data_IF_668764735807
#
_entry.id   IF_668764735807
#
_cell.length_a   1.000
_cell.length_b   1.000
_cell.length_c   1.000
_cell.angle_alpha   90.00
_cell.angle_beta   90.00
_cell.angle_gamma   90.00
#
_symmetry.space_group_name_H-M   'P 1'
#
loop_
_entity.id
_entity.type
_entity.pdbx_description
1 polymer ?
#
# COMPACT_ATOMS: atom_id res chain seq x y z
N UNK A 1 -16.86 0.42 -17.37
CA UNK A 1 -16.55 -1.27 -17.76
C UNK A 1 -14.83 -1.79 -17.35
N UNK A 2 -14.64 -2.72 -16.57
CA UNK A 2 -13.26 -3.19 -16.74
C UNK A 2 -13.16 -3.79 -18.02
N UNK A 3 -12.37 -4.03 -18.84
CA UNK A 3 -11.66 -4.95 -20.04
C UNK A 3 -11.81 -6.27 -19.51
N UNK A 4 -12.57 -7.19 -20.57
CA UNK A 4 -12.43 -8.51 -19.78
C UNK A 4 -13.85 -9.33 -18.59
N UNK A 5 -14.18 -8.35 -18.33
CA UNK A 5 -14.92 -8.69 -17.08
C UNK A 5 -16.54 -9.14 -17.83
N UNK A 6 -16.32 -8.91 -19.19
CA UNK A 6 -17.91 -9.22 -19.76
C UNK A 6 -17.75 -10.70 -21.02
N UNK A 7 -16.48 -10.97 -20.68
CA UNK A 7 -15.86 -12.24 -21.58
C UNK A 7 -16.15 -13.51 -20.65
N UNK A 8 -16.27 -14.74 -21.33
CA UNK A 8 -16.56 -15.82 -20.56
C UNK A 8 -15.44 -16.25 -20.22
N UNK A 9 -15.31 -16.73 -18.91
CA UNK A 9 -14.35 -17.00 -18.25
C UNK A 9 -14.01 -18.42 -18.44
N UNK A 10 -12.37 -18.21 -18.44
CA UNK A 10 -11.99 -19.65 -18.88
C UNK A 10 -11.91 -20.70 -17.74
N UNK A 11 -11.74 -22.09 -17.78
CA UNK A 11 -11.84 -23.39 -16.94
C UNK A 11 -10.18 -22.77 -16.62
N UNK A 12 -10.22 -22.90 -14.87
CA UNK A 12 -9.14 -22.93 -14.66
C UNK A 12 -9.04 -23.53 -12.77
N UNK A 13 -8.01 -23.87 -12.08
CA UNK A 13 -8.09 -24.09 -10.93
C UNK A 13 -8.12 -23.01 -10.04
N UNK A 14 -7.22 -21.82 -10.24
CA UNK A 14 -6.55 -20.87 -9.24
C UNK A 14 -7.10 -19.25 -10.33
N UNK A 15 -7.57 -18.50 -9.73
CA UNK A 15 -7.18 -17.29 -10.45
C UNK A 15 -6.26 -16.40 -9.30
N UNK A 16 -6.17 -15.19 -10.07
CA UNK A 16 -5.17 -13.91 -9.14
C UNK A 16 -6.00 -12.96 -9.41
N UNK A 17 -6.15 -11.95 -7.67
CA UNK A 17 -6.91 -10.38 -7.81
C UNK A 17 -5.57 -10.19 -8.06
N UNK A 18 -5.32 -9.65 -9.16
CA UNK A 18 -4.41 -8.75 -9.10
C UNK A 18 -4.56 -7.05 -9.74
N UNK A 19 -5.35 -6.18 -8.43
CA UNK A 19 -5.40 -4.79 -9.40
C UNK A 19 -4.55 -3.47 -8.57
N UNK A 20 -4.24 -2.80 -9.04
CA UNK A 20 -3.36 -1.73 -8.26
C UNK A 20 -4.65 -0.59 -8.12
N UNK A 21 -5.93 -0.92 -8.10
CA UNK A 21 -7.22 -0.51 -7.57
C UNK A 21 -7.41 -0.36 -5.77
N UNK A 22 -7.93 0.34 -5.42
CA UNK A 22 -7.94 0.37 -4.24
C UNK A 22 -9.15 -0.10 -3.34
N UNK A 23 -10.35 0.01 -3.92
CA UNK A 23 -11.53 -0.99 -4.11
C UNK A 23 -12.02 -1.89 -4.90
N UNK A 24 -12.07 -2.94 -5.04
CA UNK A 24 -12.41 -4.00 -6.13
C UNK A 24 -13.50 -3.62 -6.21
N UNK A 25 -14.37 -3.22 -7.38
CA UNK A 25 -15.71 -3.66 -7.38
C UNK A 25 -16.20 -4.38 -7.79
N UNK A 26 -17.85 -4.36 -7.68
CA UNK A 26 -18.79 -5.58 -7.95
C UNK A 26 -18.42 -5.80 -9.30
N UNK A 27 -18.28 -5.48 -10.54
CA UNK A 27 -17.26 -5.68 -11.75
C UNK A 27 -16.37 -7.03 -11.55
N UNK A 28 -15.50 -7.31 -10.68
CA UNK A 28 -14.64 -8.58 -10.56
C UNK A 28 -15.33 -9.54 -9.57
N UNK A 29 -16.73 -9.13 -8.83
CA UNK A 29 -17.43 -10.17 -7.73
C UNK A 29 -17.56 -11.43 -8.51
N UNK A 30 -18.32 -12.00 -9.76
CA UNK A 30 -18.76 -12.28 -10.87
C UNK A 30 -17.56 -13.39 -11.20
N UNK A 31 -16.05 -12.79 -11.25
CA UNK A 31 -14.67 -13.60 -10.54
C UNK A 31 -14.35 -14.05 -10.18
N UNK A 32 -14.40 -12.94 -8.73
CA UNK A 32 -13.94 -14.06 -7.57
C UNK A 32 -14.66 -14.93 -6.75
N UNK A 33 -15.94 -15.06 -7.46
CA UNK A 33 -17.24 -16.00 -7.18
C UNK A 33 -17.07 -16.99 -8.04
N UNK A 34 -16.68 -17.39 -9.45
CA UNK A 34 -16.71 -18.43 -9.96
C UNK A 34 -15.37 -19.22 -9.58
N UNK A 35 -14.24 -19.22 -9.36
CA UNK A 35 -13.10 -19.94 -9.08
C UNK A 35 -13.03 -20.53 -7.84
N UNK A 36 -12.71 -21.82 -7.55
CA UNK A 36 -12.64 -22.52 -6.34
C UNK A 36 -11.55 -21.63 -5.32
N UNK A 37 -10.54 -21.23 -6.06
CA UNK A 37 -9.59 -20.55 -5.24
C UNK A 37 -8.99 -19.51 -5.98
N UNK A 38 -8.56 -18.41 -5.33
CA UNK A 38 -8.67 -16.74 -5.85
C UNK A 38 -7.30 -16.34 -4.90
N UNK A 39 -5.74 -16.14 -5.06
CA UNK A 39 -5.35 -15.73 -4.50
C UNK A 39 -5.93 -14.06 -4.58
N UNK A 40 -5.71 -13.61 -3.07
CA UNK A 40 -5.73 -12.14 -2.49
C UNK A 40 -7.93 -11.91 -2.68
N UNK A 41 -8.60 -13.13 -3.10
CA UNK A 41 -9.89 -12.57 -3.24
C UNK A 41 -10.56 -12.48 -2.19
N UNK A 42 -10.35 -12.82 -0.96
CA UNK A 42 -10.73 -11.56 0.54
C UNK A 42 -9.97 -10.32 0.79
N UNK A 43 -9.14 -9.93 -0.34
CA UNK A 43 -8.62 -8.64 0.10
C UNK A 43 -9.38 -7.71 -1.13
N UNK A 44 -10.52 -7.05 -0.74
CA UNK A 44 -11.39 -6.80 -1.37
C UNK A 44 -11.15 -4.51 -1.59
N UNK A 45 -10.90 -4.11 -0.34
CA UNK A 45 -10.05 -2.94 -0.20
C UNK A 45 -9.04 -2.78 0.36
N UNK A 46 -8.59 -1.42 0.30
CA UNK A 46 -7.15 -1.21 0.69
C UNK A 46 -7.38 -0.08 1.04
N UNK A 47 -8.06 0.86 1.14
CA UNK A 47 -8.05 1.64 1.60
C UNK A 47 -7.57 2.49 2.93
N UNK A 48 -7.19 3.33 3.50
CA UNK A 48 -6.11 3.49 4.70
C UNK A 48 -7.27 3.14 5.74
N UNK A 49 -8.57 4.03 5.82
CA UNK A 49 -9.61 3.88 6.80
C UNK A 49 -10.15 2.71 7.20
N UNK A 50 -9.73 1.71 6.44
CA UNK A 50 -10.35 0.02 6.42
C UNK A 50 -9.02 -0.59 7.26
N UNK A 51 -7.84 -0.40 7.85
CA UNK A 51 -6.54 -1.06 8.18
C UNK A 51 -6.00 0.07 9.55
N UNK A 52 -5.55 1.21 8.72
CA UNK A 52 -4.58 2.21 9.50
C UNK A 52 -5.18 1.79 10.86
N UNK A 53 -4.48 2.47 11.88
CA UNK A 53 -4.62 1.83 13.22
C UNK A 53 -3.84 3.13 13.28
N UNK A 54 -3.27 4.48 12.76
CA UNK A 54 -2.71 6.28 12.78
C UNK A 54 -3.40 6.97 12.27
N UNK A 55 -4.83 6.91 12.13
CA UNK A 55 -5.55 7.96 11.57
C UNK A 55 -6.18 8.68 12.96
N UNK A 56 -5.95 10.07 12.62
CA UNK A 56 -6.48 10.94 13.92
C UNK A 56 -7.12 11.97 13.24
N UNK A 57 -8.51 12.03 13.79
CA UNK A 57 -9.46 13.13 13.87
C UNK A 57 -9.31 14.28 14.44
N UNK A 58 -9.71 15.69 14.14
CA UNK A 58 -9.05 17.18 14.47
C UNK A 58 -9.45 16.97 16.03
N UNK A 59 -10.37 16.68 16.75
CA UNK A 59 -10.37 16.45 18.08
C UNK A 59 -9.76 15.76 19.30
N UNK A 60 -9.06 14.39 18.29
CA UNK A 60 -8.51 13.59 19.09
C UNK A 60 -7.57 13.58 20.19
N UNK A 61 -7.20 14.75 20.47
CA UNK A 61 -6.64 15.10 21.34
C UNK A 61 -5.00 15.19 20.95
N UNK A 62 -4.16 13.87 20.02
CA UNK A 62 -2.86 14.14 19.54
C UNK A 62 -2.25 15.36 19.28
N UNK A 63 -1.37 15.54 19.43
CA UNK A 63 -0.58 16.70 19.31
C UNK A 63 0.86 16.57 18.31
N UNK A 64 1.28 15.38 18.29
CA UNK A 64 2.53 15.09 17.39
C UNK A 64 2.17 15.28 15.80
N UNK A 65 3.34 15.21 15.65
CA UNK A 65 3.39 14.95 13.78
C UNK A 65 2.64 14.09 13.33
N UNK A 66 2.20 14.62 11.83
CA UNK A 66 1.02 13.88 11.28
C UNK A 66 1.23 14.17 9.52
N UNK A 67 0.86 13.22 8.91
CA UNK A 67 1.27 12.84 7.68
C UNK A 67 -0.29 13.30 7.06
N UNK A 68 -0.29 13.97 6.00
CA UNK A 68 -1.94 14.08 4.94
C UNK A 68 -1.16 12.53 3.97
N UNK A 69 -2.33 12.03 3.65
CA UNK A 69 -2.32 11.34 2.62
C UNK A 69 -3.78 10.92 1.85
N UNK A 70 -3.90 10.23 0.81
CA UNK A 70 -5.26 10.00 0.39
C UNK A 70 -5.53 8.93 0.88
N UNK A 71 -7.26 8.56 1.11
CA UNK A 71 -7.42 7.37 1.66
C UNK A 71 -7.29 5.94 0.81
N UNK A 72 -6.73 6.47 -0.85
CA UNK A 72 -6.35 5.74 -1.50
C UNK A 72 -5.28 5.03 -1.72
N UNK A 73 -5.06 3.95 -2.41
CA UNK A 73 -3.90 3.50 -2.60
C UNK A 73 -3.06 4.11 -3.83
N UNK A 74 -1.95 4.45 -3.80
CA UNK A 74 -1.39 4.91 -4.48
C UNK A 74 -1.17 6.06 -4.85
N UNK A 75 -1.35 7.27 -3.61
CA UNK A 75 -2.10 8.61 -3.81
C UNK A 75 -3.89 8.50 -4.60
N UNK A 76 -3.85 7.65 -4.95
CA UNK A 76 -5.47 7.90 -5.61
C UNK A 76 -5.00 8.31 -7.31
N UNK A 77 -4.02 7.73 -8.13
CA UNK A 77 -3.62 7.74 -8.94
C UNK A 77 -4.41 7.17 -9.98
N UNK A 78 -4.62 5.81 -9.39
CA UNK A 78 -5.20 4.71 -10.61
C UNK A 78 -6.44 4.87 -10.30
N UNK A 79 -7.50 5.19 -9.48
CA UNK A 79 -8.77 5.56 -9.43
C UNK A 79 -8.95 6.44 -10.95
N UNK A 80 -7.99 7.69 -10.39
CA UNK A 80 -7.64 8.81 -11.51
C UNK A 80 -7.61 7.88 -13.14
N UNK A 81 -6.89 7.38 -13.12
CA UNK A 81 -6.85 6.71 -14.36
C UNK A 81 -7.86 6.27 -14.83
N UNK A 82 -8.50 5.62 -14.01
CA UNK A 82 -9.40 4.24 -14.51
C UNK A 82 -10.99 5.58 -14.95
N UNK A 83 -11.07 6.68 -14.10
CA UNK A 83 -11.94 7.66 -14.82
C UNK A 83 -11.94 8.48 -15.72
N UNK A 84 -10.50 8.26 -16.15
CA UNK A 84 -10.08 8.85 -17.28
C UNK A 84 -10.50 7.93 -18.55
N UNK A 85 -9.75 6.49 -18.52
CA UNK A 85 -9.92 5.84 -19.36
C UNK A 85 -11.61 5.28 -19.26
N UNK A 86 -12.46 5.66 -18.99
CA UNK A 86 -14.03 5.26 -18.54
C UNK A 86 -14.31 6.76 -19.63
N UNK A 87 -13.49 7.74 -19.66
CA UNK A 87 -14.13 8.73 -21.14
C UNK A 87 -14.60 9.99 -19.90
N UNK A 88 -14.38 9.91 -18.27
CA UNK A 88 -14.71 10.96 -17.39
C UNK A 88 -12.81 12.23 -18.39
N UNK A 89 -13.56 13.53 -19.06
CA UNK A 89 -12.87 13.87 -19.11
C UNK A 89 -12.68 15.26 -18.43
N UNK A 90 -13.72 15.00 -17.05
CA UNK A 90 -13.35 16.00 -15.92
C UNK A 90 -11.96 15.35 -14.82
N UNK A 91 -11.98 14.58 -14.97
CA UNK A 91 -10.59 13.81 -14.24
C UNK A 91 -9.52 14.15 -14.58
N UNK A 92 -9.10 15.19 -15.31
CA UNK A 92 -7.89 16.35 -15.39
C UNK A 92 -7.86 17.29 -14.93
N UNK A 93 -6.13 17.29 -14.75
CA UNK A 93 -5.91 18.97 -13.97
C UNK A 93 -5.69 18.43 -12.49
N UNK A 94 -4.39 17.87 -11.84
CA UNK A 94 -3.64 18.20 -10.92
C UNK A 94 -4.60 19.33 -9.77
N UNK A 95 -5.65 19.34 -9.29
CA UNK A 95 -5.75 19.85 -8.64
C UNK A 95 -5.34 19.21 -6.85
N UNK A 96 -4.21 19.89 -6.30
CA UNK A 96 -3.43 19.26 -5.28
C UNK A 96 -3.81 20.45 -4.33
N UNK A 97 -4.36 21.57 -4.94
CA UNK A 97 -5.53 22.84 -4.37
C UNK A 97 -6.50 23.24 -4.60
N UNK A 98 -7.44 24.02 -4.71
CA UNK A 98 -7.74 23.87 -2.82
C UNK A 98 -7.48 22.61 -1.91
N UNK A 99 -7.13 22.45 -0.65
CA UNK A 99 -7.20 20.76 -0.31
C UNK A 99 -8.68 20.02 -0.25
N UNK A 100 -9.76 20.81 -0.14
CA UNK A 100 -10.96 20.37 0.15
C UNK A 100 -11.33 19.49 -1.50
N UNK A 101 -10.42 20.08 -2.08
CA UNK A 101 -10.63 19.37 -3.95
C UNK A 101 -9.93 18.30 -4.27
N UNK A 102 -9.47 18.23 -3.74
CA UNK A 102 -7.84 17.02 -3.63
C UNK A 102 -8.33 15.42 -3.90
N UNK A 103 -8.38 15.20 -4.66
CA UNK A 103 -8.65 13.64 -5.36
C UNK A 103 -7.77 12.60 -5.11
N UNK A 104 -6.06 13.16 -5.46
CA UNK A 104 -5.32 12.54 -5.84
C UNK A 104 -3.88 13.23 -5.08
N UNK A 105 -3.04 12.61 -4.61
CA UNK A 105 -1.85 13.09 -4.17
C UNK A 105 -0.38 12.86 -4.76
N UNK A 106 0.43 13.55 -5.32
CA UNK A 106 1.82 13.31 -5.84
C UNK A 106 2.76 12.78 -4.29
N UNK A 107 2.79 14.16 -3.90
CA UNK A 107 3.61 14.02 -2.59
C UNK A 107 2.90 14.32 -1.64
N UNK A 108 2.95 13.57 0.00
CA UNK A 108 2.52 14.00 1.08
C UNK A 108 2.99 14.43 2.06
N UNK A 109 1.70 15.67 2.61
CA UNK A 109 2.41 16.60 3.48
C UNK A 109 2.50 16.01 4.75
N UNK A 110 3.88 16.35 5.39
CA UNK A 110 4.04 16.15 7.33
C UNK A 110 3.90 17.63 7.24
N UNK A 111 3.09 17.88 8.89
CA UNK A 111 2.69 18.34 9.60
C UNK A 111 3.17 18.52 10.99
N UNK A 112 3.83 19.32 11.74
CA UNK A 112 3.97 19.52 12.82
C UNK A 112 3.01 18.71 14.19
N UNK A 113 1.97 19.38 13.86
CA UNK A 113 0.57 18.89 14.90
C UNK A 113 -0.59 18.87 14.03
N UNK A 114 -1.59 18.07 14.44
CA UNK A 114 -3.16 18.41 14.03
C UNK A 114 -3.30 19.55 13.68
N UNK A 115 -3.34 20.61 14.61
CA UNK A 115 -3.20 22.19 14.57
C UNK A 115 -2.81 22.76 13.58
N UNK A 116 -1.78 22.27 12.99
CA UNK A 116 -1.35 22.84 11.51
C UNK A 116 -1.75 22.47 10.07
N UNK A 117 -2.53 21.53 10.39
CA UNK A 117 -3.38 20.67 8.90
C UNK A 117 -4.40 21.63 8.75
N UNK A 118 -4.12 22.10 7.64
CA UNK A 118 -5.12 23.18 7.08
C UNK A 118 -6.62 22.48 7.20
N UNK A 119 -7.76 23.47 7.13
CA UNK A 119 -8.99 23.27 7.93
C UNK A 119 -9.64 22.19 6.47
N UNK A 120 -9.51 22.63 5.23
CA UNK A 120 -10.15 21.72 3.81
C UNK A 120 -9.23 20.58 3.69
N UNK A 121 -8.53 20.09 4.57
CA UNK A 121 -7.91 18.65 4.53
C UNK A 121 -8.56 17.75 5.34
N UNK A 122 -9.72 18.05 6.39
CA UNK A 122 -10.45 17.86 7.52
C UNK A 122 -11.77 17.89 6.90
N UNK A 123 -12.05 18.33 5.77
CA UNK A 123 -13.26 18.17 5.43
C UNK A 123 -13.64 17.84 3.93
N UNK A 124 -11.95 17.15 3.54
CA UNK A 124 -11.91 16.14 2.45
C UNK A 124 -12.03 14.72 2.98
N UNK A 125 -13.31 14.14 2.33
CA UNK A 125 -13.67 12.85 2.49
C UNK A 125 -12.56 11.79 1.64
N UNK A 126 -11.58 12.01 0.47
CA UNK A 126 -10.77 11.48 0.15
C UNK A 126 -9.75 11.80 1.12
N UNK A 127 -9.24 12.45 1.97
CA UNK A 127 -7.52 12.93 2.62
C UNK A 127 -7.90 12.08 4.10
N UNK A 128 -6.98 11.37 4.39
CA UNK A 128 -6.72 10.92 5.67
C UNK A 128 -5.20 11.73 6.33
N UNK A 129 -5.73 12.07 7.69
CA UNK A 129 -4.57 12.62 8.41
C UNK A 129 -4.43 11.04 9.38
N UNK A 130 -2.86 11.09 9.17
CA UNK A 130 -2.29 10.04 10.00
C UNK A 130 -1.00 10.10 11.14
N UNK A 131 -0.89 9.76 11.96
CA UNK A 131 0.40 9.93 12.98
C UNK A 131 1.56 9.47 11.75
N UNK A 132 2.63 10.64 12.38
CA UNK A 132 3.64 10.17 11.21
C UNK A 132 4.72 10.27 12.40
N UNK A 133 4.82 8.38 11.93
CA UNK A 133 5.73 8.20 13.32
C UNK A 133 6.88 7.46 12.53
N UNK A 134 7.61 8.11 12.02
CA UNK A 134 8.66 7.18 11.20
C UNK A 134 10.16 7.16 12.24
N UNK A 135 10.74 5.90 12.20
CA UNK A 135 11.86 5.09 12.32
C UNK A 135 12.94 5.99 11.87
N UNK A 136 13.59 5.58 13.11
CA UNK A 136 15.61 6.27 12.63
C UNK A 136 16.74 5.47 13.27
N UNK A 137 17.00 5.25 12.56
CA UNK A 137 18.52 4.51 13.13
C UNK A 137 19.37 5.96 14.31
N UNK A 138 20.42 5.28 14.81
CA UNK A 138 21.07 5.98 15.40
C UNK A 138 22.03 6.95 15.11
N UNK A 139 22.21 7.40 13.62
CA UNK A 139 22.66 8.11 13.00
C UNK A 139 21.74 9.37 12.77
N UNK A 140 20.39 8.84 12.91
CA UNK A 140 19.33 9.71 12.73
C UNK A 140 18.54 9.43 10.90
N UNK A 141 19.07 8.92 10.68
CA UNK A 141 18.60 8.51 9.10
C UNK A 141 17.22 7.83 9.00
N UNK A 142 15.97 7.99 8.09
CA UNK A 142 14.75 7.79 8.25
C UNK A 142 14.95 5.93 7.64
N UNK A 143 14.08 4.83 7.95
CA UNK A 143 14.05 3.68 7.62
C UNK A 143 12.61 3.46 7.63
N UNK A 144 12.63 2.75 6.33
CA UNK A 144 10.84 2.48 6.23
C UNK A 144 11.17 1.00 6.00
N UNK A 145 11.05 -0.28 6.93
CA UNK A 145 10.66 -1.17 6.69
C UNK A 145 9.73 -1.88 6.10
N UNK A 146 10.12 -2.83 4.68
CA UNK A 146 8.89 -3.16 3.83
C UNK A 146 8.76 -5.24 3.93
N UNK A 147 8.27 -5.88 4.39
CA UNK A 147 7.86 -6.76 3.89
C UNK A 147 7.04 -7.66 3.01
N UNK A 148 7.57 -8.44 2.11
CA UNK A 148 6.63 -8.54 0.75
C UNK A 148 6.29 -10.36 1.09
N UNK A 149 5.31 -10.87 0.32
CA UNK A 149 5.34 -12.25 0.87
C UNK A 149 4.23 -12.49 -0.33
N UNK A 150 4.25 -14.30 -0.36
CA UNK A 150 3.51 -14.70 -1.52
C UNK A 150 2.94 -16.50 -0.63
N UNK A 151 1.98 -16.84 -0.45
CA UNK A 151 1.65 -18.22 0.04
C UNK A 151 2.51 -18.38 1.50
N UNK A 152 3.73 -19.23 1.46
CA UNK A 152 4.63 -19.01 3.09
C UNK A 152 5.68 -18.55 2.22
N UNK A 153 6.21 -17.84 1.20
CA UNK A 153 7.63 -16.93 1.46
C UNK A 153 7.25 -15.87 1.49
N UNK A 154 8.71 -14.95 1.66
CA UNK A 154 8.35 -13.88 2.27
C UNK A 154 9.79 -13.36 2.23
N UNK A 155 9.96 -12.32 2.29
CA UNK A 155 11.44 -11.28 1.83
C UNK A 155 10.74 -10.45 2.72
N UNK A 156 12.12 -9.71 3.70
CA UNK A 156 11.57 -8.77 4.80
C UNK A 156 13.38 -7.93 4.83
N UNK A 157 13.34 -6.60 4.35
CA UNK A 157 14.36 -5.91 4.09
C UNK A 157 13.48 -4.14 4.68
N UNK A 158 14.91 -3.51 5.08
CA UNK A 158 14.57 -2.06 4.96
C UNK A 158 15.07 -0.98 3.62
N UNK A 159 14.92 -0.43 3.67
CA UNK A 159 14.87 1.13 3.30
C UNK A 159 15.53 2.11 3.63
N UNK A 160 17.00 2.84 4.12
CA UNK A 160 17.67 3.54 4.57
C UNK A 160 17.44 5.16 3.46
N UNK A 161 16.82 5.84 4.17
CA UNK A 161 16.68 7.40 3.45
C UNK A 161 17.04 8.93 4.24
N UNK A 162 18.27 10.03 3.72
CA UNK A 162 17.99 10.89 4.90
C UNK A 162 16.43 12.20 4.71
N UNK A 163 15.35 11.04 3.97
CA UNK A 163 14.44 12.27 3.67
C UNK A 163 12.89 11.39 4.81
N UNK A 164 12.15 11.97 5.38
CA UNK A 164 11.21 11.50 6.22
C UNK A 164 10.11 10.81 5.73
N UNK A 165 9.96 11.10 4.45
CA UNK A 165 8.95 9.81 3.08
C UNK A 165 10.00 9.55 2.30
N UNK A 166 10.20 8.20 2.82
CA UNK A 166 10.95 6.92 1.92
C UNK A 166 10.27 6.78 1.05
N UNK A 167 11.15 6.65 -0.23
CA UNK A 167 10.73 6.77 -1.81
C UNK A 167 11.79 5.53 -2.32
N UNK A 168 11.34 4.63 -2.94
CA UNK A 168 12.40 4.09 -4.04
C UNK A 168 13.58 5.13 -4.53
N UNK A 169 13.24 6.38 -4.97
CA UNK A 169 13.56 8.06 -5.26
C UNK A 169 14.66 8.31 -5.01
N UNK A 170 14.61 8.11 -3.23
CA UNK A 170 15.66 9.13 -2.62
C UNK A 170 16.59 7.90 -1.72
N UNK A 171 15.81 6.63 -1.91
CA UNK A 171 16.55 5.44 -1.01
C UNK A 171 18.09 5.13 -1.05
N UNK A 172 19.33 5.64 0.13
CA UNK A 172 20.84 5.50 0.01
C UNK A 172 20.64 4.13 -0.40
N UNK A 173 20.21 3.33 0.40
CA UNK A 173 21.06 1.65 1.12
C UNK A 173 19.55 1.16 0.78
N UNK A 174 19.43 -0.44 0.76
CA UNK A 174 18.47 -1.29 1.12
C UNK A 174 18.91 -2.21 1.97
N UNK A 175 18.70 -2.59 2.82
CA UNK A 175 19.35 -3.68 3.70
C UNK A 175 18.24 -4.73 4.03
N UNK A 176 18.52 -6.52 3.68
CA UNK A 176 17.99 -7.32 4.07
C UNK A 176 17.86 -7.31 5.37
N UNK A 177 16.64 -7.75 6.00
CA UNK A 177 16.26 -8.00 7.66
C UNK A 177 15.93 -9.75 8.02
N UNK A 178 16.59 -10.46 8.93
CA UNK A 178 16.28 -11.69 9.74
C UNK A 178 14.58 -11.72 9.56
N UNK A 179 13.92 -12.62 8.82
CA UNK A 179 12.44 -13.08 9.35
C UNK A 179 12.22 -12.62 10.53
N UNK A 180 13.03 -13.64 11.51
CA UNK A 180 12.84 -13.94 12.85
C UNK A 180 12.57 -12.29 13.92
N UNK A 181 13.23 -11.11 12.81
CA UNK A 181 12.37 -10.05 13.49
C UNK A 181 12.05 -9.37 13.20
N UNK A 182 10.80 -9.94 12.49
CA UNK A 182 9.50 -9.57 12.10
C UNK A 182 8.35 -9.53 12.87
N UNK A 183 7.57 -8.48 13.26
CA UNK A 183 7.13 -8.16 14.46
C UNK A 183 5.90 -9.06 13.48
N UNK A 184 5.20 -10.20 15.37
CA UNK A 184 3.96 -11.03 15.04
C UNK A 184 3.21 -10.85 14.84
N UNK A 185 2.70 -9.53 15.16
CA UNK A 185 1.23 -8.46 15.10
C UNK A 185 1.08 -8.23 13.71
N UNK A 186 2.47 -8.08 12.79
CA UNK A 186 2.22 -7.97 11.07
C UNK A 186 1.66 -8.96 10.66
N UNK A 187 2.00 -10.38 10.55
CA UNK A 187 1.52 -11.62 10.38
C UNK A 187 0.07 -11.76 11.21
N UNK A 188 -0.61 -11.16 12.11
CA UNK A 188 -2.22 -11.47 12.38
C UNK A 188 -2.71 -10.42 11.67
N UNK A 189 -2.30 -9.77 11.28
CA UNK A 189 -2.63 -8.21 10.40
C UNK A 189 -2.67 -9.07 9.10
N UNK A 190 -2.01 -9.45 8.56
CA UNK A 190 -1.98 -10.18 7.27
C UNK A 190 -3.42 -11.29 7.35
N UNK A 191 -3.15 -11.86 8.05
CA UNK A 191 -4.12 -12.88 8.06
C UNK A 191 -5.48 -12.31 8.36
N UNK A 192 -5.59 -11.18 9.08
CA UNK A 192 -7.24 -10.83 9.36
C UNK A 192 -7.50 -10.22 8.10
N UNK A 193 -6.36 -9.16 7.45
CA UNK A 193 -6.65 -8.57 6.25
C UNK A 193 -6.85 -9.70 4.94
N UNK A 194 -6.68 -10.84 5.22
CA UNK A 194 -6.61 -12.00 3.79
C UNK A 194 -5.90 -12.18 2.58
N UNK A 195 -4.83 -11.76 3.24
CA UNK A 195 -4.05 -11.07 1.99
C UNK A 195 -3.03 -12.51 2.07
N UNK A 196 -2.87 -13.01 0.67
CA UNK A 196 -2.39 -14.17 0.22
C UNK A 196 -0.69 -13.65 -0.26
N UNK A 197 -0.83 -12.94 -1.37
CA UNK A 197 -0.14 -12.17 -2.12
C UNK A 197 0.11 -10.77 -1.45
N UNK A 198 1.24 -9.81 -1.28
CA UNK A 198 1.65 -8.48 -1.16
C UNK A 198 2.62 -7.75 -0.66
N UNK A 199 2.51 -6.61 -0.14
CA UNK A 199 3.46 -5.66 0.85
C UNK A 199 3.43 -4.95 1.56
N UNK A 200 3.49 -4.86 2.76
CA UNK A 200 3.32 -4.34 3.95
C UNK A 200 4.46 -2.97 3.91
N UNK A 201 4.39 -1.68 4.18
CA UNK A 201 5.12 -0.86 4.30
C UNK A 201 5.19 -0.40 5.98
N UNK A 202 6.02 -0.43 6.64
CA UNK A 202 5.59 -0.07 7.73
C UNK A 202 7.29 0.58 8.60
N UNK A 203 6.49 1.05 9.92
CA UNK A 203 8.18 1.24 11.41
C UNK A 203 8.15 0.85 12.31
N UNK A 204 9.09 0.24 13.15
CA UNK A 204 8.85 0.16 14.37
C UNK A 204 9.14 1.34 14.73
N UNK A 205 8.87 1.60 15.85
CA UNK A 205 8.94 3.13 16.85
C UNK A 205 8.64 2.71 18.15
N UNK A 206 9.50 3.11 19.23
CA UNK A 206 9.23 2.40 20.41
C UNK A 206 8.91 1.16 20.74
N UNK A 207 9.28 0.23 19.66
CA UNK A 207 8.23 -1.23 20.00
C UNK A 207 7.07 -1.60 19.48
N UNK A 208 6.77 -0.18 18.96
CA UNK A 208 4.92 -0.84 18.56
C UNK A 208 4.96 -0.49 16.92
N UNK A 209 4.53 -1.09 16.06
CA UNK A 209 4.56 -1.46 14.84
C UNK A 209 3.35 -0.27 14.17
N UNK A 210 4.21 1.15 13.59
CA UNK A 210 3.13 1.49 12.66
C UNK A 210 3.15 1.34 10.93
N UNK A 211 2.01 0.22 10.82
CA UNK A 211 1.87 0.24 9.45
C UNK A 211 1.05 1.22 8.42
N UNK A 212 2.24 1.53 7.59
CA UNK A 212 1.66 2.87 6.61
C UNK A 212 0.94 2.17 5.49
N UNK A 213 0.85 1.48 4.63
CA UNK A 213 0.80 0.96 3.59
C UNK A 213 0.41 -1.00 3.60
N UNK A 214 -0.56 -1.24 2.57
CA UNK A 214 -0.70 -2.40 2.44
C UNK A 214 -0.97 -2.57 1.26
N UNK A 215 -0.30 -3.66 0.00
CA UNK A 215 -0.55 -3.62 -0.94
C UNK A 215 -0.30 -4.93 -1.91
N UNK A 216 -1.68 -4.93 -2.74
CA UNK A 216 -1.77 -6.17 -3.46
C UNK A 216 -0.95 -6.22 -4.79
N UNK A 217 -0.32 -5.42 -5.58
CA UNK A 217 0.25 -5.24 -6.59
C UNK A 217 1.72 -5.03 -6.11
N UNK A 218 2.56 -5.21 -5.23
CA UNK A 218 3.72 -4.75 -4.85
C UNK A 218 4.58 -4.81 -6.04
N UNK A 219 5.08 -3.62 -6.96
CA UNK A 219 6.03 -3.17 -8.24
C UNK A 219 7.86 -3.22 -7.28
N UNK A 220 8.44 -3.85 -8.15
CA UNK A 220 10.09 -3.58 -7.81
C UNK A 220 10.56 -2.29 -9.07
N UNK A 221 11.30 -1.78 -8.40
CA UNK A 221 12.04 -0.65 -9.62
C UNK A 221 12.52 -1.32 -10.39
N UNK A 222 12.13 -0.99 -11.78
CA UNK A 222 12.63 -1.51 -13.24
C UNK A 222 13.83 -0.57 -13.26
N UNK A 223 15.08 -1.04 -13.41
CA UNK A 223 16.56 -0.73 -13.54
C UNK A 223 17.01 -1.19 -14.86
N UNK A 224 17.86 -0.14 -15.63
CA UNK A 224 18.39 -0.79 -16.98
C UNK A 224 19.22 -2.33 -16.55
N UNK A 225 19.76 -2.32 -15.33
CA UNK A 225 19.74 -3.94 -15.05
C UNK A 225 19.51 -4.29 -13.96
N UNK A 226 18.62 -4.96 -13.88
CA UNK A 226 18.06 -5.39 -12.54
C UNK A 226 19.39 -6.33 -11.84
N UNK A 227 19.63 -5.88 -10.74
CA UNK A 227 20.30 -6.36 -9.46
C UNK A 227 19.95 -8.12 -9.23
N UNK A 228 20.87 -8.97 -9.30
CA UNK A 228 20.80 -10.37 -9.18
C UNK A 228 19.80 -10.89 -8.12
N UNK A 229 19.67 -10.55 -7.09
CA UNK A 229 19.54 -10.21 -5.71
C UNK A 229 17.60 -10.20 -5.96
N UNK A 230 17.07 -9.28 -7.07
CA UNK A 230 15.84 -9.15 -7.68
C UNK A 230 14.98 -10.39 -8.07
N UNK A 231 15.94 -10.58 -8.87
CA UNK A 231 15.57 -11.96 -9.81
C UNK A 231 15.43 -13.06 -8.45
N UNK A 232 16.57 -13.18 -7.75
CA UNK A 232 16.50 -14.29 -6.62
C UNK A 232 15.52 -14.71 -5.76
N UNK A 233 14.91 -12.76 -5.52
CA UNK A 233 13.83 -12.71 -4.62
C UNK A 233 12.63 -12.93 -5.45
N UNK A 234 12.37 -12.58 -6.31
CA UNK A 234 11.19 -13.04 -7.33
C UNK A 234 11.17 -14.63 -7.30
N UNK A 235 11.88 -15.51 -7.78
CA UNK A 235 12.07 -16.70 -7.74
C UNK A 235 11.65 -17.34 -5.97
N UNK A 236 11.94 -16.87 -5.17
CA UNK A 236 11.69 -17.33 -4.06
C UNK A 236 10.59 -17.23 -3.67
N UNK A 237 9.79 -15.83 -4.16
CA UNK A 237 8.54 -15.44 -3.48
C UNK A 237 7.69 -15.94 -4.61
N UNK A 238 7.79 -16.61 -6.08
CA UNK A 238 6.80 -17.03 -7.00
C UNK A 238 6.63 -18.75 -6.46
N UNK A 239 7.53 -19.26 -5.67
CA UNK A 239 7.52 -20.62 -5.20
C UNK A 239 5.85 -20.27 -4.09
N UNK A 240 5.57 -19.47 -4.30
CA UNK A 240 4.65 -19.53 -2.30
C UNK A 240 3.46 -19.81 -3.40
N UNK A 241 3.09 -19.82 -4.63
CA UNK A 241 2.14 -20.13 -5.24
C UNK A 241 2.14 -21.58 -5.35
N UNK A 242 3.21 -22.42 -5.04
CA UNK A 242 2.94 -23.91 -4.70
C UNK A 242 1.73 -24.06 -3.53
N UNK A 243 1.53 -22.92 -2.63
CA UNK A 243 0.56 -23.10 -1.42
C UNK A 243 -0.62 -23.61 -1.65
N UNK A 244 -1.07 -22.91 -2.99
CA UNK A 244 -2.34 -22.96 -3.93
C UNK A 244 -2.61 -23.62 -4.79
N UNK A 245 -1.78 -24.70 -5.15
CA UNK A 245 -1.91 -25.90 -6.38
C UNK A 245 -1.82 -27.35 -5.33
N UNK A 246 -2.45 -28.25 -5.41
CA UNK A 246 -3.17 -29.20 -4.71
C UNK A 246 -1.91 -30.56 -5.31
#
# INVERSE_FOLDING_TARGET
MIKGTGQPLPAADLAILHTDITAVGDDYARIIDHYPKVINGRVRDTSKSRFSRLIVGRGDGYRGPVIVKTDLNYGGMRELQQRYLQGDMTSTIRIQRPWRRVEWLEEYSVFNSPAEVPTGVWQNPNLVVEKFLPERNDAGEYLLRIWVFFGDREIYYQCVSNEPVVKSTNTLRRENLDLAGLPQSLRETRARLGFDFGKFDFAVSDGAVALYDVNRTPGFPQREAEPPEVAANMRLLSAGLDCFLD
#
